data_IF_814520807820
#
_entry.id   IF_814520807820
#
_cell.length_a   1.000
_cell.length_b   1.000
_cell.length_c   1.000
_cell.angle_alpha   90.00
_cell.angle_beta   90.00
_cell.angle_gamma   90.00
#
_symmetry.space_group_name_H-M   'P 1'
#
loop_
_entity.id
_entity.type
_entity.pdbx_description
1 polymer ?
#
# COMPACT_ATOMS: atom_id res chain seq x y z
N UNK A 1 -24.47 -66.20 17.77
CA UNK A 1 -24.89 -64.90 18.12
C UNK A 1 -23.40 -64.04 17.60
N UNK A 2 -23.27 -63.43 16.37
CA UNK A 2 -22.36 -62.48 15.30
C UNK A 2 -22.28 -61.97 15.77
N UNK A 3 -21.39 -60.64 16.01
CA UNK A 3 -21.11 -59.45 16.70
C UNK A 3 -20.45 -58.67 15.27
N UNK A 4 -21.00 -57.95 14.50
CA UNK A 4 -20.08 -57.12 13.53
C UNK A 4 -19.64 -55.93 13.94
N UNK A 5 -18.35 -56.83 14.12
CA UNK A 5 -16.91 -56.02 14.26
C UNK A 5 -16.49 -55.15 13.68
N UNK A 6 -17.07 -54.45 12.44
CA UNK A 6 -16.31 -53.42 11.40
C UNK A 6 -16.65 -51.91 11.11
N UNK A 7 -16.86 -51.06 11.93
CA UNK A 7 -17.42 -49.88 11.58
C UNK A 7 -16.19 -49.14 12.55
N UNK A 8 -15.63 -49.31 13.49
CA UNK A 8 -13.87 -48.55 13.57
C UNK A 8 -13.22 -48.30 12.48
N UNK A 9 -12.89 -49.35 11.83
CA UNK A 9 -11.62 -49.10 10.68
C UNK A 9 -11.92 -48.25 9.71
N UNK A 10 -13.46 -48.21 9.47
CA UNK A 10 -13.79 -47.45 8.44
C UNK A 10 -13.19 -46.13 9.05
N UNK A 11 -13.78 -45.38 10.23
CA UNK A 11 -13.51 -44.22 10.91
C UNK A 11 -12.31 -43.37 10.98
N UNK A 12 -11.18 -44.69 11.27
CA UNK A 12 -10.09 -44.65 11.21
C UNK A 12 -9.44 -43.98 9.84
N UNK A 13 -9.73 -44.61 8.66
CA UNK A 13 -9.29 -44.52 7.12
C UNK A 13 -9.71 -43.15 7.10
N UNK A 14 -10.94 -42.43 7.25
CA UNK A 14 -11.74 -41.39 6.94
C UNK A 14 -10.91 -40.32 7.70
N UNK A 15 -10.63 -40.36 9.11
CA UNK A 15 -9.75 -39.24 9.38
C UNK A 15 -8.39 -38.69 9.15
N UNK A 16 -7.75 -40.16 8.76
CA UNK A 16 -6.05 -40.34 8.02
C UNK A 16 -5.99 -39.53 6.57
N UNK A 17 -7.29 -39.95 5.80
CA UNK A 17 -7.15 -39.39 4.96
C UNK A 17 -7.61 -37.78 4.91
N UNK A 18 -8.38 -37.21 5.59
CA UNK A 18 -8.84 -35.81 5.85
C UNK A 18 -7.29 -34.77 6.82
N UNK A 19 -6.57 -35.88 6.84
CA UNK A 19 -5.13 -35.16 7.95
C UNK A 19 -4.67 -34.91 6.55
N UNK A 20 -3.95 -35.88 5.70
CA UNK A 20 -3.42 -35.78 4.91
C UNK A 20 -4.08 -34.78 3.53
N UNK A 21 -4.75 -34.79 3.16
CA UNK A 21 -5.48 -33.08 2.65
C UNK A 21 -5.10 -32.17 3.04
N UNK A 22 -5.21 -32.04 4.71
CA UNK A 22 -5.20 -30.58 5.19
C UNK A 22 -3.94 -30.83 5.26
N UNK A 23 -2.59 -31.11 5.69
CA UNK A 23 -1.03 -31.43 4.88
C UNK A 23 -0.65 -30.57 3.72
N UNK A 24 -1.55 -31.29 2.47
CA UNK A 24 -1.23 -31.14 1.27
C UNK A 24 -1.40 -29.72 1.21
N UNK A 25 -2.57 -28.82 1.56
CA UNK A 25 -3.05 -27.83 1.66
C UNK A 25 -2.50 -26.75 2.22
N UNK A 26 -1.85 -27.15 3.54
CA UNK A 26 -0.99 -26.55 4.09
C UNK A 26 0.38 -26.18 3.17
N UNK A 27 1.10 -27.32 2.83
CA UNK A 27 2.33 -27.02 1.87
C UNK A 27 2.24 -26.40 0.75
N UNK A 28 1.05 -26.08 0.16
CA UNK A 28 0.79 -25.93 -1.04
C UNK A 28 0.41 -23.88 -0.80
N UNK A 29 -0.11 -23.84 0.59
CA UNK A 29 0.00 -22.12 1.11
C UNK A 29 1.13 -21.64 2.03
N UNK A 30 2.11 -22.54 2.15
CA UNK A 30 3.49 -21.82 2.62
C UNK A 30 4.21 -21.35 1.28
N UNK A 31 4.09 -19.92 1.59
CA UNK A 31 5.26 -19.18 0.90
C UNK A 31 6.37 -19.71 0.72
N UNK A 32 6.65 -19.72 -0.68
CA UNK A 32 8.06 -20.38 -1.05
C UNK A 32 9.08 -19.31 -0.96
N UNK A 33 9.69 -19.34 0.80
CA UNK A 33 10.65 -19.01 0.87
C UNK A 33 11.97 -19.23 0.15
N UNK A 34 11.78 -18.87 -1.35
CA UNK A 34 12.86 -19.34 -2.31
C UNK A 34 13.93 -17.87 -1.57
N UNK A 35 15.01 -18.87 -1.35
CA UNK A 35 16.50 -17.38 -0.66
C UNK A 35 16.29 -17.12 -2.06
N UNK A 36 15.59 -15.86 -2.15
CA UNK A 36 16.52 -14.86 -3.47
C UNK A 36 17.66 -14.60 -2.95
N UNK A 37 18.52 -14.90 -3.86
CA UNK A 37 19.85 -14.54 -3.88
C UNK A 37 19.97 -12.86 -3.70
N UNK A 38 21.02 -12.96 -2.62
CA UNK A 38 21.23 -11.51 -2.07
C UNK A 38 20.59 -10.57 -3.55
N UNK A 39 20.46 -9.95 -4.19
CA UNK A 39 20.38 -8.44 -4.86
C UNK A 39 20.99 -7.55 -3.55
N UNK A 40 22.41 -6.60 -3.88
CA UNK A 40 22.41 -5.76 -2.80
C UNK A 40 21.43 -5.01 -2.58
N UNK A 41 20.63 -5.42 -1.15
CA UNK A 41 19.56 -4.10 -0.71
C UNK A 41 20.30 -2.45 -0.95
N UNK A 42 19.73 -2.11 -2.26
CA UNK A 42 20.42 -0.62 -2.95
C UNK A 42 19.59 0.11 -1.37
N UNK A 43 20.43 0.52 -0.45
CA UNK A 43 20.26 1.67 -0.01
C UNK A 43 19.12 2.44 0.00
N UNK A 44 17.81 2.81 -0.24
CA UNK A 44 17.08 3.63 -0.48
C UNK A 44 17.31 5.19 0.23
N UNK A 45 17.66 6.38 -0.25
CA UNK A 45 17.66 7.38 0.32
C UNK A 45 16.95 7.43 1.03
N UNK A 46 17.41 8.64 2.46
CA UNK A 46 16.42 9.08 2.91
C UNK A 46 15.01 9.73 2.30
N UNK A 47 15.04 10.41 1.27
CA UNK A 47 14.48 11.10 0.41
C UNK A 47 13.73 10.18 -0.61
N UNK A 48 13.95 9.06 -1.19
CA UNK A 48 13.09 7.94 -1.45
C UNK A 48 12.14 7.05 -0.20
N UNK A 49 12.53 6.77 0.66
CA UNK A 49 11.84 6.41 1.80
C UNK A 49 10.81 7.46 2.24
N UNK A 50 10.85 8.73 1.99
CA UNK A 50 9.57 9.45 2.54
C UNK A 50 8.61 9.47 1.09
N UNK A 51 9.03 9.80 0.12
CA UNK A 51 8.74 9.67 -0.98
C UNK A 51 7.37 8.09 -0.80
N UNK A 52 8.12 7.11 -0.92
CA UNK A 52 7.39 5.45 -0.60
C UNK A 52 6.37 5.75 0.33
N UNK A 53 6.84 6.68 1.51
CA UNK A 53 5.88 6.68 2.86
C UNK A 53 4.34 7.14 2.19
N UNK A 54 4.70 8.46 1.73
CA UNK A 54 3.82 9.57 1.63
C UNK A 54 2.73 8.83 -0.02
N UNK A 55 3.04 7.82 -0.98
CA UNK A 55 2.64 7.15 -1.83
C UNK A 55 2.08 5.70 -1.14
N UNK A 56 2.58 5.04 -0.13
CA UNK A 56 2.06 3.97 0.65
C UNK A 56 0.68 4.66 1.71
N UNK A 57 0.97 6.04 2.00
CA UNK A 57 -0.46 6.78 2.90
C UNK A 57 -1.54 7.24 1.51
N UNK A 58 -1.50 7.62 0.96
CA UNK A 58 -2.25 7.64 -0.37
C UNK A 58 -2.71 6.62 -0.96
N UNK A 59 -2.27 5.48 -1.34
CA UNK A 59 -3.12 4.42 -1.69
C UNK A 59 -3.32 3.93 -0.74
N UNK A 60 -3.16 4.26 0.81
CA UNK A 60 -4.36 3.72 1.92
C UNK A 60 -5.71 4.83 1.83
N UNK A 61 -5.38 5.78 1.83
CA UNK A 61 -6.57 6.50 1.85
C UNK A 61 -7.43 6.23 0.66
N UNK A 62 -6.91 5.27 -0.57
CA UNK A 62 -7.88 5.26 -1.55
C UNK A 62 -8.84 4.08 -1.20
N UNK A 63 -7.80 2.85 -0.50
CA UNK A 63 -8.36 1.58 0.04
C UNK A 63 -9.85 2.21 1.17
N UNK A 64 -9.66 3.30 1.97
CA UNK A 64 -10.82 3.88 2.51
C UNK A 64 -11.62 4.42 1.86
N UNK A 65 -11.53 4.96 1.03
CA UNK A 65 -12.09 5.84 0.46
C UNK A 65 -12.97 4.71 -0.56
N UNK A 66 -12.73 3.22 -1.26
CA UNK A 66 -12.94 2.64 -1.75
C UNK A 66 -14.39 1.92 -0.78
N UNK A 67 -13.90 1.93 0.27
CA UNK A 67 -14.72 1.24 1.65
C UNK A 67 -16.18 2.36 2.34
N UNK A 68 -15.66 3.32 1.51
CA UNK A 68 -16.68 4.56 1.65
C UNK A 68 -16.64 5.20 3.50
N UNK A 69 -15.29 5.05 3.73
CA UNK A 69 -14.67 5.50 5.25
C UNK A 69 -14.37 6.67 4.77
N UNK A 70 -14.87 7.92 4.39
CA UNK A 70 -14.75 8.86 3.50
C UNK A 70 -13.68 9.74 4.31
N UNK A 71 -14.16 9.59 5.88
CA UNK A 71 -13.28 10.69 7.13
C UNK A 71 -12.06 9.77 7.20
N UNK A 72 -11.92 8.42 7.33
CA UNK A 72 -10.47 8.14 7.43
C UNK A 72 -9.83 7.92 5.87
N UNK A 73 -10.56 8.38 4.86
CA UNK A 73 -9.80 8.30 3.58
C UNK A 73 -9.21 10.11 3.05
N UNK A 74 -10.10 10.91 3.93
CA UNK A 74 -9.62 12.64 3.96
C UNK A 74 -8.35 12.23 4.94
N UNK A 75 -8.30 11.94 6.31
CA UNK A 75 -7.25 11.78 7.30
C UNK A 75 -6.06 11.51 6.86
N UNK A 76 -5.61 10.41 6.29
CA UNK A 76 -4.77 9.76 5.90
C UNK A 76 -4.25 10.24 5.14
N UNK A 77 -4.71 11.19 3.85
CA UNK A 77 -4.18 11.87 2.84
C UNK A 77 -3.90 13.39 2.94
N UNK A 78 -4.68 13.53 4.09
CA UNK A 78 -4.15 15.03 4.53
C UNK A 78 -2.88 14.39 5.78
N UNK A 79 -2.82 13.76 6.14
CA UNK A 79 -1.42 13.53 7.13
C UNK A 79 -0.51 12.94 6.03
N UNK A 80 -0.61 12.66 4.72
CA UNK A 80 0.38 12.36 4.14
C UNK A 80 1.25 13.60 3.41
N UNK A 81 0.19 14.68 3.23
CA UNK A 81 0.64 15.92 3.21
C UNK A 81 1.57 16.68 4.42
N UNK A 82 0.76 17.06 5.50
CA UNK A 82 1.45 17.51 6.86
C UNK A 82 2.22 16.92 7.42
N UNK A 83 2.37 15.52 7.55
CA UNK A 83 3.22 15.39 8.34
C UNK A 83 4.56 14.87 7.76
N UNK A 84 4.65 14.45 6.10
CA UNK A 84 5.85 13.86 5.35
C UNK A 84 5.91 14.94 4.84
N UNK A 85 4.77 15.10 3.48
CA UNK A 85 5.35 16.14 2.61
C UNK A 85 5.87 17.48 3.04
N UNK A 86 5.04 17.84 3.95
CA UNK A 86 5.08 19.31 3.93
C UNK A 86 6.59 19.34 5.26
N UNK A 87 6.26 18.51 6.33
CA UNK A 87 7.63 18.64 7.20
C UNK A 87 9.07 18.44 7.04
N UNK A 88 9.34 17.62 5.75
CA UNK A 88 10.12 16.71 5.42
C UNK A 88 10.79 16.85 4.03
N UNK A 89 10.11 16.07 3.10
CA UNK A 89 9.69 16.08 1.50
C UNK A 89 10.18 17.66 1.13
N UNK A 90 9.62 18.59 1.48
CA UNK A 90 9.18 20.11 0.45
C UNK A 90 10.32 20.94 1.59
N UNK A 91 10.37 20.58 2.77
CA UNK A 91 11.72 21.68 3.42
C UNK A 91 12.84 21.17 2.26
N UNK A 92 13.28 20.07 2.14
CA UNK A 92 14.37 19.67 1.58
C UNK A 92 14.20 20.41 0.03
N UNK A 93 13.48 20.29 -0.69
CA UNK A 93 13.01 20.47 -2.06
C UNK A 93 13.09 21.90 -2.80
N UNK A 94 12.60 22.86 -1.88
CA UNK A 94 12.29 24.05 -1.98
C UNK A 94 13.46 25.17 -2.13
N UNK A 95 14.47 24.92 -1.63
CA UNK A 95 15.87 25.29 -2.08
C UNK A 95 16.54 25.31 -3.86
N UNK A 96 15.63 23.93 -4.34
CA UNK A 96 15.93 23.72 -5.90
C UNK A 96 14.62 23.47 -6.67
N UNK A 97 13.58 24.81 -6.29
CA UNK A 97 12.12 24.30 -6.67
C UNK A 97 11.79 25.71 -6.90
N UNK A 98 10.72 26.22 -7.69
CA UNK A 98 10.18 27.72 -8.02
C UNK A 98 9.01 27.56 -7.10
N UNK A 99 8.98 28.68 -6.69
CA UNK A 99 7.69 28.77 -5.98
C UNK A 99 6.27 28.24 -6.18
N UNK A 100 6.17 28.48 -7.42
CA UNK A 100 5.29 28.14 -8.54
C UNK A 100 5.39 26.67 -8.31
N UNK A 101 6.02 25.85 -8.38
CA UNK A 101 6.27 24.88 -8.44
C UNK A 101 5.89 23.93 -6.77
N UNK A 102 6.47 24.55 -5.85
CA UNK A 102 5.65 24.18 -4.47
C UNK A 102 4.15 24.15 -4.56
N UNK A 103 4.20 25.10 -4.96
CA UNK A 103 2.03 25.54 -4.53
C UNK A 103 1.77 24.93 -5.76
N UNK A 104 1.81 24.52 -6.50
CA UNK A 104 1.16 23.19 -7.27
C UNK A 104 1.29 22.06 -6.60
N UNK A 105 2.37 21.49 -6.29
CA UNK A 105 2.38 20.01 -5.28
C UNK A 105 1.09 20.47 -4.56
N UNK A 106 1.30 21.50 -3.50
CA UNK A 106 0.77 21.70 -2.17
C UNK A 106 -1.02 21.64 -3.13
N UNK A 107 -1.06 22.16 -3.64
CA UNK A 107 -2.65 22.25 -4.38
C UNK A 107 -2.95 20.96 -4.49
N UNK A 108 -2.07 20.12 -5.17
CA UNK A 108 -2.23 18.58 -5.90
C UNK A 108 -2.75 17.66 -4.63
N UNK A 109 -2.04 18.01 -3.68
CA UNK A 109 -2.51 17.25 -2.17
C UNK A 109 -3.64 17.55 -1.38
N UNK A 110 -4.13 18.62 -1.57
CA UNK A 110 -5.50 19.46 -1.08
C UNK A 110 -6.55 18.66 -2.07
N UNK A 111 -6.37 19.23 -3.56
CA UNK A 111 -7.40 18.66 -4.45
C UNK A 111 -7.66 17.00 -4.21
N UNK A 112 -6.35 16.41 -3.96
CA UNK A 112 -6.62 14.77 -3.67
C UNK A 112 -7.34 14.47 -2.17
N UNK A 113 -7.14 15.35 -1.42
CA UNK A 113 -7.87 14.83 0.35
C UNK A 113 -9.65 15.72 0.10
N UNK A 114 -9.89 16.55 -1.10
CA UNK A 114 -11.43 17.48 -1.15
C UNK A 114 -11.85 16.28 -2.53
N UNK A 115 -11.47 15.62 -3.18
CA UNK A 115 -11.91 14.33 -3.89
C UNK A 115 -12.47 13.30 -3.23
N UNK A 116 -11.80 13.07 -1.79
CA UNK A 116 -11.93 11.80 -0.85
C UNK A 116 -12.92 11.89 -0.03
N UNK A 117 -13.34 13.63 0.23
CA UNK A 117 -14.92 14.28 0.65
C UNK A 117 -16.21 13.59 -0.31
N UNK A 118 -15.95 13.64 -1.75
CA UNK A 118 -16.86 12.96 -2.70
C UNK A 118 -17.47 12.11 -2.35
N UNK A 119 -18.63 11.52 -2.55
CA UNK A 119 -19.94 10.37 -2.63
C UNK A 119 -18.83 9.66 -3.60
N UNK A 120 -18.56 8.16 -3.12
CA UNK A 120 -18.12 6.96 -4.08
C UNK A 120 -18.48 6.53 -5.70
N UNK A 121 -18.26 7.04 -6.29
CA UNK A 121 -18.75 6.97 -7.42
C UNK A 121 -17.39 6.36 -8.22
N UNK A 122 -18.04 5.53 -9.55
CA UNK A 122 -17.04 4.90 -10.08
C UNK A 122 -16.20 6.21 -10.72
N UNK A 123 -16.71 7.25 -11.61
CA UNK A 123 -16.26 8.50 -12.00
C UNK A 123 -15.15 9.13 -10.27
N UNK A 124 -15.90 9.61 -9.71
CA UNK A 124 -14.70 9.61 -8.51
C UNK A 124 -14.01 9.43 -7.92
N UNK A 125 -14.13 7.52 -8.03
CA UNK A 125 -12.80 6.80 -7.61
C UNK A 125 -11.90 6.62 -8.62
N UNK A 126 -12.17 6.76 -9.91
CA UNK A 126 -11.23 6.97 -11.14
C UNK A 126 -10.56 7.97 -10.74
N UNK A 127 -11.19 8.93 -10.24
CA UNK A 127 -10.28 10.40 -10.19
C UNK A 127 -9.44 10.18 -8.98
N UNK A 128 -10.04 9.80 -8.31
CA UNK A 128 -8.86 9.62 -6.91
C UNK A 128 -7.67 8.72 -7.52
N UNK A 129 -8.00 7.48 -7.88
CA UNK A 129 -6.78 6.64 -8.57
C UNK A 129 -5.85 7.76 -9.25
N UNK A 130 -6.22 8.28 -10.42
CA UNK A 130 -5.90 9.03 -10.69
C UNK A 130 -4.76 10.54 -10.33
N UNK A 131 -5.47 11.29 -9.81
CA UNK A 131 -4.78 12.38 -8.98
C UNK A 131 -3.67 11.44 -8.00
N UNK A 132 -3.93 10.41 -7.57
CA UNK A 132 -3.32 9.54 -6.24
C UNK A 132 -1.85 9.04 -7.45
N UNK A 133 -2.18 8.83 -8.62
CA UNK A 133 -0.77 8.12 -9.02
C UNK A 133 -0.42 9.20 -9.49
N UNK A 134 -0.76 10.83 -10.17
CA UNK A 134 -0.06 11.21 -10.54
C UNK A 134 1.12 12.31 -9.66
N UNK A 135 0.37 12.40 -8.12
CA UNK A 135 0.82 12.79 -7.58
C UNK A 135 1.89 12.03 -6.63
N UNK A 136 1.80 10.98 -6.87
CA UNK A 136 3.22 9.79 -6.48
C UNK A 136 4.26 9.58 -7.22
N UNK A 137 4.07 10.57 -8.62
CA UNK A 137 4.73 10.03 -9.65
C UNK A 137 5.76 11.59 -9.10
N UNK A 138 5.09 12.47 -9.11
CA UNK A 138 5.63 14.15 -8.52
C UNK A 138 6.96 13.77 -7.43
N UNK A 139 6.10 13.03 -6.35
CA UNK A 139 6.55 13.43 -5.05
C UNK A 139 8.46 12.23 -5.36
N UNK A 140 8.02 10.71 -6.24
CA UNK A 140 9.04 10.10 -6.15
C UNK A 140 10.17 10.88 -7.40
N UNK A 141 9.77 12.31 -8.23
CA UNK A 141 10.60 12.73 -9.01
C UNK A 141 11.48 13.71 -8.20
N UNK A 142 10.74 14.68 -7.37
CA UNK A 142 11.52 15.08 -6.21
C UNK A 142 12.77 14.63 -5.21
N UNK A 143 12.39 13.39 -5.14
CA UNK A 143 12.63 12.68 -4.02
C UNK A 143 14.01 12.26 -4.98
N UNK A 144 14.27 11.48 -6.08
CA UNK A 144 15.27 11.54 -7.03
C UNK A 144 15.98 12.88 -7.62
N UNK A 145 15.45 13.93 -7.63
CA UNK A 145 16.01 15.25 -7.93
C UNK A 145 16.80 15.70 -7.05
N UNK A 146 16.47 15.55 -5.22
CA UNK A 146 17.07 15.64 -4.26
C UNK A 146 18.58 14.63 -3.97
N UNK A 147 18.30 13.53 -4.61
CA UNK A 147 19.49 12.57 -4.48
C UNK A 147 20.67 12.65 -5.60
N UNK A 148 20.08 13.87 -6.67
CA UNK A 148 21.50 14.39 -7.09
C UNK A 148 21.83 15.53 -6.62
N UNK A 149 21.34 16.29 -5.58
CA UNK A 149 22.01 17.60 -5.25
C UNK A 149 22.74 17.11 -4.09
N UNK A 150 23.18 16.09 -3.28
CA UNK A 150 23.61 15.65 -1.75
C UNK A 150 24.46 14.24 -2.80
#
# INVERSE_FOLDING_TARGET
>A
MSFPLKKPLLLISVIALIFIIVLIIYAAHMPNTSKEKGEPEQHKSLYQQQADKICLMLNQAVQYYKSRDLKKAYTVSENAYWNVYDNILEIKYRPYATPATIFSVEGEFHATSDLMKKPVTSQNLDAVNKQVKALCAEVNKQAHELEHYH
#
